data_IF_226929202018
#
_entry.id   IF_226929202018
#
_cell.length_a   1.000
_cell.length_b   1.000
_cell.length_c   1.000
_cell.angle_alpha   90.00
_cell.angle_beta   90.00
_cell.angle_gamma   90.00
#
_symmetry.space_group_name_H-M   'P 1'
#
loop_
_entity.id
_entity.type
_entity.pdbx_description
1 polymer ?
#
# COMPACT_ATOMS: atom_id res chain seq x y z
N UNK A 1 -47.85 -20.42 -9.43
CA UNK A 1 -46.94 -20.82 -10.63
C UNK A 1 -46.12 -19.39 -11.22
N UNK A 2 -46.91 -18.41 -11.05
CA UNK A 2 -46.15 -16.70 -11.35
C UNK A 2 -44.79 -16.52 -10.32
N UNK A 3 -44.86 -17.11 -9.21
CA UNK A 3 -43.98 -16.65 -8.54
C UNK A 3 -42.43 -17.71 -8.05
N UNK A 4 -42.35 -18.89 -9.62
CA UNK A 4 -41.48 -19.53 -9.48
C UNK A 4 -40.74 -19.03 -10.50
N UNK A 5 -41.16 -18.77 -11.71
CA UNK A 5 -40.30 -17.55 -12.64
C UNK A 5 -39.53 -16.48 -12.16
N UNK A 6 -40.01 -15.47 -11.08
CA UNK A 6 -39.45 -14.64 -10.76
C UNK A 6 -38.86 -15.09 -9.42
N UNK A 7 -38.99 -15.86 -8.64
CA UNK A 7 -37.76 -17.13 -7.60
C UNK A 7 -36.28 -16.96 -8.66
N UNK A 8 -36.23 -17.78 -9.91
CA UNK A 8 -35.72 -18.28 -10.63
C UNK A 8 -34.51 -17.02 -11.40
N UNK A 9 -35.56 -16.04 -11.57
CA UNK A 9 -34.37 -14.95 -12.43
C UNK A 9 -33.94 -14.20 -10.99
N UNK A 10 -34.40 -14.39 -9.98
CA UNK A 10 -33.76 -13.42 -8.49
C UNK A 10 -32.52 -14.21 -8.82
N UNK A 11 -32.66 -15.70 -7.80
CA UNK A 11 -31.64 -16.40 -7.70
C UNK A 11 -30.68 -16.26 -8.84
N UNK A 12 -30.60 -16.39 -10.08
CA UNK A 12 -29.70 -16.33 -11.24
C UNK A 12 -28.81 -14.83 -11.16
N UNK A 13 -29.25 -13.40 -10.75
CA UNK A 13 -29.23 -12.42 -10.82
C UNK A 13 -28.06 -12.46 -9.49
N UNK A 14 -28.77 -12.82 -8.18
CA UNK A 14 -28.31 -12.23 -7.05
C UNK A 14 -26.86 -13.48 -7.05
N UNK A 15 -26.91 -14.73 -7.01
CA UNK A 15 -25.43 -15.44 -7.49
C UNK A 15 -24.34 -14.58 -7.89
N UNK A 16 -24.68 -14.59 -9.08
CA UNK A 16 -23.33 -13.81 -9.93
C UNK A 16 -22.82 -12.21 -9.41
N UNK A 17 -23.96 -11.72 -8.60
CA UNK A 17 -23.71 -10.47 -8.24
C UNK A 17 -22.84 -10.92 -6.47
N UNK A 18 -23.17 -11.66 -5.91
CA UNK A 18 -22.62 -12.36 -4.71
C UNK A 18 -21.09 -12.64 -5.06
N UNK A 19 -20.78 -13.77 -6.20
CA UNK A 19 -19.49 -13.83 -6.04
C UNK A 19 -18.47 -12.78 -6.41
N UNK A 20 -19.26 -11.76 -7.26
CA UNK A 20 -18.48 -10.53 -7.66
C UNK A 20 -17.81 -9.78 -6.83
N UNK A 21 -19.02 -9.08 -6.07
CA UNK A 21 -18.72 -8.72 -4.67
C UNK A 21 -17.93 -9.33 -3.58
N UNK A 22 -17.83 -10.91 -3.50
CA UNK A 22 -16.49 -11.49 -2.61
C UNK A 22 -15.11 -11.51 -3.49
N UNK A 23 -15.24 -11.24 -4.57
CA UNK A 23 -13.95 -11.55 -5.32
C UNK A 23 -13.81 -10.11 -5.52
N UNK A 24 -14.17 -8.74 -5.38
CA UNK A 24 -13.92 -7.90 -5.32
C UNK A 24 -13.24 -7.06 -3.82
N UNK A 25 -13.95 -7.77 -2.79
CA UNK A 25 -13.35 -8.15 -1.64
C UNK A 25 -12.22 -8.59 -1.07
N UNK A 26 -12.35 -9.97 -1.84
CA UNK A 26 -11.25 -10.71 -1.83
C UNK A 26 -9.66 -9.52 -2.20
N UNK A 27 -9.65 -9.10 -3.22
CA UNK A 27 -9.08 -8.22 -4.53
C UNK A 27 -8.55 -7.09 -3.38
N UNK A 28 -9.67 -6.62 -2.68
CA UNK A 28 -9.32 -5.29 -1.85
C UNK A 28 -8.26 -5.62 -0.53
N UNK A 29 -8.93 -6.97 -0.23
CA UNK A 29 -8.04 -7.54 1.23
C UNK A 29 -6.76 -8.05 0.81
N UNK A 30 -6.60 -8.50 -0.67
CA UNK A 30 -5.49 -9.35 -0.91
C UNK A 30 -4.13 -8.24 -1.35
N UNK A 31 -5.14 -6.71 -2.20
CA UNK A 31 -4.52 -5.69 -1.98
C UNK A 31 -3.98 -4.71 -1.07
N UNK A 32 -4.51 -5.10 0.07
CA UNK A 32 -4.38 -4.14 1.31
C UNK A 32 -3.01 -4.81 2.18
N UNK A 33 -3.18 -6.54 1.79
CA UNK A 33 -1.87 -7.42 2.79
C UNK A 33 -0.98 -7.41 1.95
N UNK A 34 -1.58 -7.28 0.88
CA UNK A 34 0.26 -7.63 -0.38
C UNK A 34 1.22 -5.98 -0.27
N UNK A 35 0.76 -5.03 0.28
CA UNK A 35 1.56 -4.15 0.77
C UNK A 35 2.42 -4.72 1.77
N UNK A 36 2.25 -5.89 1.98
CA UNK A 36 2.96 -6.07 3.40
C UNK A 36 3.79 -7.02 3.17
N UNK A 37 4.42 -7.57 1.95
CA UNK A 37 5.57 -8.21 1.48
C UNK A 37 6.57 -7.87 0.34
N UNK A 38 7.21 -6.67 0.62
CA UNK A 38 8.64 -6.77 0.56
C UNK A 38 9.21 -6.36 1.64
N UNK A 39 9.14 -7.19 2.30
CA UNK A 39 9.70 -7.78 4.13
C UNK A 39 11.16 -8.63 3.51
N UNK A 40 12.04 -8.12 2.72
CA UNK A 40 13.23 -8.54 3.19
C UNK A 40 13.38 -9.09 4.39
N UNK A 41 13.91 -9.68 5.02
CA UNK A 41 14.52 -10.12 5.86
C UNK A 41 15.77 -8.98 6.53
N UNK A 42 15.95 -7.91 6.90
CA UNK A 42 16.98 -7.25 7.30
C UNK A 42 16.78 -7.05 8.83
N UNK A 43 16.73 -7.96 10.30
CA UNK A 43 17.13 -7.45 10.96
C UNK A 43 17.69 -6.00 11.28
N UNK A 44 17.33 -5.18 12.04
CA UNK A 44 17.58 -4.59 13.33
C UNK A 44 17.07 -3.18 12.84
N UNK A 45 16.31 -2.78 14.09
CA UNK A 45 16.40 -1.78 14.89
C UNK A 45 16.30 -0.62 14.91
N UNK A 46 15.09 0.18 14.53
CA UNK A 46 14.70 1.76 14.53
C UNK A 46 13.32 2.08 13.76
N UNK A 47 12.63 3.03 14.58
CA UNK A 47 11.37 3.78 14.21
C UNK A 47 10.70 3.41 13.25
N UNK A 48 9.47 2.57 13.11
CA UNK A 48 8.26 3.02 13.01
C UNK A 48 7.76 4.17 12.96
N UNK A 49 8.16 4.98 11.46
CA UNK A 49 7.51 6.15 11.23
C UNK A 49 7.03 5.64 9.53
N UNK A 50 5.61 5.49 10.13
CA UNK A 50 4.23 5.28 8.83
C UNK A 50 4.96 7.24 8.33
N UNK A 51 6.03 7.81 7.96
CA UNK A 51 6.10 8.98 6.91
C UNK A 51 5.25 8.96 6.39
N UNK A 52 4.86 10.17 6.42
CA UNK A 52 3.40 10.79 5.73
C UNK A 52 3.94 10.57 4.16
N UNK A 53 3.42 10.18 3.36
CA UNK A 53 3.40 10.07 1.81
C UNK A 53 3.73 11.39 1.68
N UNK A 54 5.28 12.41 1.07
CA UNK A 54 5.25 13.52 1.29
C UNK A 54 4.87 14.31 0.20
N UNK A 55 3.55 14.09 0.11
CA UNK A 55 2.38 15.14 -0.52
C UNK A 55 3.46 14.57 -2.61
N UNK A 56 3.82 13.34 -2.22
CA UNK A 56 4.06 13.03 -4.10
C UNK A 56 5.61 12.48 -3.68
N UNK A 57 6.22 12.33 -2.43
CA UNK A 57 7.65 11.77 -3.04
C UNK A 57 7.78 10.52 -1.63
N UNK A 58 7.89 8.96 -1.93
CA UNK A 58 7.81 8.15 -1.09
C UNK A 58 9.57 8.31 -0.68
N UNK A 59 9.09 8.51 0.92
CA UNK A 59 10.57 8.76 1.97
C UNK A 59 11.55 7.22 1.62
N UNK A 60 11.21 6.44 1.94
CA UNK A 60 11.99 5.18 1.41
C UNK A 60 12.73 5.23 -0.06
N UNK A 61 12.34 5.77 -1.19
CA UNK A 61 12.74 6.15 -2.44
C UNK A 61 14.15 7.05 -1.87
N UNK A 62 13.56 8.60 -1.55
CA UNK A 62 14.79 9.97 -0.71
C UNK A 62 15.72 8.88 -0.08
N UNK A 63 16.02 8.20 0.97
CA UNK A 63 16.56 7.20 1.95
C UNK A 63 16.90 6.55 1.14
N UNK A 64 17.02 5.83 0.13
CA UNK A 64 17.88 4.59 -0.88
C UNK A 64 19.07 5.60 -1.32
N UNK A 65 17.99 6.79 -2.16
CA UNK A 65 19.49 7.97 -3.41
C UNK A 65 19.94 8.79 -1.63
N UNK A 66 19.59 8.85 -0.84
CA UNK A 66 21.08 9.87 -0.12
C UNK A 66 21.08 8.81 0.79
N UNK A 67 21.41 7.00 0.67
CA UNK A 67 22.02 6.47 1.24
C UNK A 67 21.71 6.74 2.85
N UNK A 68 20.64 6.68 3.59
CA UNK A 68 20.39 6.96 5.03
C UNK A 68 20.54 8.34 5.31
N UNK A 69 20.91 8.84 4.15
CA UNK A 69 21.20 10.47 4.98
C UNK A 69 22.71 10.07 4.94
N UNK A 70 23.59 9.38 4.63
CA UNK A 70 25.14 9.41 4.82
C UNK A 70 25.98 10.63 4.65
N UNK A 71 27.04 10.81 5.78
CA UNK A 71 27.50 12.58 5.53
C UNK A 71 28.34 11.94 4.31
N UNK A 72 28.56 11.01 3.90
CA UNK A 72 29.31 11.14 2.38
C UNK A 72 28.02 11.88 1.12
N UNK A 73 27.22 11.62 1.64
CA UNK A 73 26.05 12.32 0.82
C UNK A 73 25.76 13.95 1.47
N UNK A 74 26.40 14.48 2.31
CA UNK A 74 25.95 15.87 2.30
C UNK A 74 27.04 16.73 2.03
N UNK A 75 26.16 17.69 1.41
CA UNK A 75 26.73 18.86 0.43
C UNK A 75 26.29 19.78 1.32
N UNK A 76 26.18 19.93 2.08
CA UNK A 76 26.90 21.05 3.29
C UNK A 76 25.60 21.36 4.47
N UNK A 77 25.58 22.31 5.51
CA UNK A 77 24.45 22.56 6.19
C UNK A 77 24.73 23.92 6.54
N UNK A 78 23.43 24.70 6.26
CA UNK A 78 23.08 25.61 6.64
C UNK A 78 22.06 26.11 8.07
N UNK A 79 21.85 27.48 7.42
CA UNK A 79 21.17 27.99 8.53
C UNK A 79 19.18 27.16 8.72
N UNK A 80 19.05 26.19 8.06
CA UNK A 80 17.98 25.60 7.60
C UNK A 80 18.01 24.30 7.78
N UNK A 81 19.30 23.73 7.80
CA UNK A 81 19.89 22.57 8.31
C UNK A 81 21.01 21.48 6.94
N UNK A 82 20.89 20.30 7.07
CA UNK A 82 21.66 19.77 6.23
C UNK A 82 21.02 19.31 4.85
N UNK A 83 21.99 19.46 3.91
CA UNK A 83 21.53 19.03 2.35
C UNK A 83 22.30 18.03 2.19
N UNK A 84 21.56 16.76 1.76
CA UNK A 84 21.91 15.95 1.02
C UNK A 84 21.78 15.08 -0.82
N UNK A 85 22.84 14.72 -1.65
CA UNK A 85 22.45 14.55 -2.70
C UNK A 85 21.76 13.24 -3.47
#
# INVERSE_FOLDING_TARGET
SKNTGTAVIAVAVLIPLVLLCILIFGLILWRRNSRKTSQTPVNRDKEEVDGPELLGFNLLSIRAATNDFSESNKLGEGGYGPVYK
#
